data_IF_700607375208
#
_entry.id   IF_700607375208
#
_cell.length_a   1.000
_cell.length_b   1.000
_cell.length_c   1.000
_cell.angle_alpha   90.00
_cell.angle_beta   90.00
_cell.angle_gamma   90.00
#
_symmetry.space_group_name_H-M   'P 1'
#
loop_
_entity.id
_entity.type
_entity.pdbx_description
1 polymer ?
#
# COMPACT_ATOMS: atom_id res chain seq x y z
N UNK A 1 7.35 -9.71 -3.68
CA UNK A 1 7.50 -9.17 -2.40
C UNK A 1 6.39 -7.84 -2.12
N UNK A 2 6.31 -6.49 -3.43
CA UNK A 2 6.19 -5.31 -3.35
C UNK A 2 4.68 -5.23 -3.33
N UNK A 3 4.06 -6.33 -4.15
CA UNK A 3 2.30 -6.45 -4.28
C UNK A 3 1.87 -6.69 -2.78
N UNK A 4 2.92 -7.57 -2.29
CA UNK A 4 2.16 -8.38 -0.75
C UNK A 4 2.34 -7.36 0.34
N UNK A 5 3.51 -6.30 0.05
CA UNK A 5 3.74 -5.11 0.91
C UNK A 5 2.48 -4.39 0.92
N UNK A 6 2.29 -3.59 -0.44
CA UNK A 6 1.11 -2.58 -0.67
C UNK A 6 -0.48 -3.60 -0.18
N UNK A 7 -0.40 -4.68 -0.31
CA UNK A 7 -1.80 -5.35 0.46
C UNK A 7 -1.79 -5.06 1.85
N UNK A 8 -0.34 -5.37 2.71
CA UNK A 8 -0.46 -5.65 3.67
C UNK A 8 -1.02 -3.98 4.56
N UNK A 9 -0.06 -2.94 3.64
CA UNK A 9 -0.68 -1.89 4.37
C UNK A 9 -2.29 -1.39 4.05
N UNK A 10 -3.10 -1.63 3.12
CA UNK A 10 -4.22 -1.82 2.69
C UNK A 10 -5.01 -2.31 4.08
N UNK A 11 -4.41 -3.56 4.61
CA UNK A 11 -5.11 -4.03 5.82
C UNK A 11 -4.60 -3.44 7.20
N UNK A 12 -3.13 -2.60 7.25
CA UNK A 12 -2.65 -2.12 8.06
C UNK A 12 -3.64 -0.70 8.21
N UNK A 13 -4.22 -0.25 7.48
CA UNK A 13 -5.34 1.25 6.95
C UNK A 13 -6.18 0.75 8.09
N UNK A 14 -6.89 -0.37 7.53
CA UNK A 14 -8.41 -0.98 7.82
C UNK A 14 -7.93 -0.82 9.52
N UNK A 15 -7.09 -1.55 9.76
CA UNK A 15 -6.73 -1.73 11.39
C UNK A 15 -6.25 -0.67 12.62
N UNK A 16 -6.02 0.45 12.00
CA UNK A 16 -5.15 1.21 12.55
C UNK A 16 -6.11 2.40 13.01
N UNK A 17 -7.45 2.71 12.86
CA UNK A 17 -8.43 3.64 13.57
C UNK A 17 -8.45 5.12 12.40
N UNK A 18 -6.84 5.03 11.85
CA UNK A 18 -6.41 6.42 11.71
C UNK A 18 -7.00 6.96 10.46
N UNK A 19 -7.73 5.66 9.44
CA UNK A 19 -7.80 5.37 8.46
C UNK A 19 -9.17 4.70 7.77
N UNK A 20 -10.19 4.64 6.92
CA UNK A 20 -11.28 4.23 6.98
C UNK A 20 -11.55 2.20 7.13
N UNK A 21 -12.25 2.01 8.03
CA UNK A 21 -12.56 0.80 8.32
C UNK A 21 -12.87 -0.14 7.24
N UNK A 22 -13.25 0.22 5.96
CA UNK A 22 -13.19 -1.10 5.29
C UNK A 22 -12.28 -0.71 4.04
N UNK A 23 -11.75 -2.49 3.36
CA UNK A 23 -11.05 -2.18 2.17
C UNK A 23 -11.06 -1.35 0.79
N UNK A 24 -12.53 -1.52 0.58
CA UNK A 24 -13.05 -0.41 -0.05
C UNK A 24 -12.72 0.85 0.03
N UNK A 25 -13.13 1.86 0.63
CA UNK A 25 -13.20 3.15 0.66
C UNK A 25 -11.50 3.60 1.38
N UNK A 26 -10.36 2.81 2.33
CA UNK A 26 -9.30 2.83 1.98
C UNK A 26 -8.81 2.74 0.71
N UNK A 27 -9.00 1.87 -0.75
CA UNK A 27 -8.08 1.74 -1.97
C UNK A 27 -8.93 3.33 -2.63
N UNK A 28 -10.18 3.62 -2.36
CA UNK A 28 -11.20 4.54 -3.25
C UNK A 28 -10.51 6.00 -2.15
N UNK A 29 -9.57 6.19 -1.18
CA UNK A 29 -9.08 7.63 -0.86
C UNK A 29 -8.18 8.41 -2.48
N UNK A 30 -8.71 9.59 -2.48
CA UNK A 30 -8.39 10.39 -3.02
C UNK A 30 -6.55 10.23 -3.17
N UNK A 31 -6.35 10.24 -4.60
CA UNK A 31 -4.53 10.22 -4.74
C UNK A 31 -3.54 9.41 -4.01
N UNK A 32 -4.60 8.40 -3.34
CA UNK A 32 -3.85 6.97 -2.60
C UNK A 32 -3.03 5.81 -3.52
N UNK A 33 -3.97 5.75 -4.16
CA UNK A 33 -3.47 4.40 -5.11
C UNK A 33 -3.88 5.01 -6.89
N UNK A 34 -2.58 5.14 -7.53
CA UNK A 34 -2.77 6.01 -8.74
C UNK A 34 -3.99 4.90 -9.99
N UNK A 35 -3.50 3.79 -9.81
CA UNK A 35 -4.12 2.87 -10.15
C UNK A 35 -6.03 2.66 -10.16
N UNK A 36 -6.22 3.48 -9.19
CA UNK A 36 -7.72 4.11 -8.88
C UNK A 36 -7.86 5.22 -10.42
N UNK A 37 -7.01 6.21 -9.79
CA UNK A 37 -7.48 7.32 -10.88
C UNK A 37 -6.59 6.92 -12.87
N UNK A 38 -6.09 6.12 -12.75
CA UNK A 38 -5.91 6.06 -14.31
C UNK A 38 -6.74 4.55 -14.80
N UNK A 39 -7.84 4.39 -14.46
CA UNK A 39 -8.77 3.47 -14.77
C UNK A 39 -8.25 1.71 -14.82
N UNK A 40 -7.33 1.48 -14.09
CA UNK A 40 -7.03 0.51 -13.89
C UNK A 40 -7.42 -0.84 -12.91
N UNK A 41 -8.11 0.05 -11.93
CA UNK A 41 -9.12 -0.47 -11.09
C UNK A 41 -9.96 -1.60 -11.62
N UNK A 42 -10.51 -0.86 -12.69
CA UNK A 42 -11.53 -2.07 -13.28
C UNK A 42 -11.17 -3.39 -14.32
N UNK A 43 -9.94 -3.37 -14.05
CA UNK A 43 -9.10 -4.33 -14.87
C UNK A 43 -8.98 -5.62 -14.37
N UNK A 44 -9.13 -6.89 -14.59
CA UNK A 44 -9.30 -8.39 -14.34
C UNK A 44 -7.51 -8.38 -13.63
N UNK A 45 -7.42 -8.77 -12.54
CA UNK A 45 -6.50 -8.86 -11.76
C UNK A 45 -5.44 -9.78 -12.23
N UNK A 46 -4.15 -9.84 -12.59
CA UNK A 46 -3.36 -11.20 -13.27
C UNK A 46 -3.20 -12.58 -11.62
N UNK A 47 -3.02 -13.11 -11.97
CA UNK A 47 -2.62 -14.77 -11.07
C UNK A 47 -1.42 -13.91 -10.00
N UNK A 48 -0.22 -13.38 -10.08
CA UNK A 48 0.66 -12.57 -9.38
C UNK A 48 -0.28 -12.03 -7.91
N UNK A 49 -0.71 -10.99 -8.87
CA UNK A 49 -1.38 -9.74 -7.80
C UNK A 49 -2.42 -10.58 -7.20
N UNK A 50 -3.31 -11.03 -7.78
CA UNK A 50 -4.57 -12.10 -7.02
C UNK A 50 -3.81 -13.01 -5.47
N UNK A 51 -2.41 -13.73 -6.35
CA UNK A 51 -2.00 -14.69 -4.78
C UNK A 51 -1.30 -13.58 -4.11
N UNK A 52 -0.45 -12.93 -4.55
CA UNK A 52 -0.35 -11.65 -3.66
C UNK A 52 -1.21 -10.95 -2.45
N UNK A 53 -2.28 -10.38 -3.26
CA UNK A 53 -3.35 -10.47 -2.12
C UNK A 53 -4.03 -11.69 -1.41
N UNK A 54 -4.21 -12.51 -1.40
CA UNK A 54 -4.61 -13.52 -0.51
C UNK A 54 -3.25 -14.00 0.49
N UNK A 55 -1.58 -13.60 -0.23
CA UNK A 55 -0.82 -13.56 1.14
C UNK A 55 -0.85 -12.82 2.19
N UNK A 56 -1.19 -11.04 1.91
CA UNK A 56 -1.73 -9.95 2.85
C UNK A 56 -2.78 -10.44 3.31
N UNK A 57 -3.57 -11.19 3.29
CA UNK A 57 -4.78 -11.23 3.99
C UNK A 57 -4.95 -12.65 4.86
N UNK A 58 -3.80 -13.34 4.45
CA UNK A 58 -3.28 -14.13 5.42
C UNK A 58 -2.45 -13.83 6.58
N UNK A 59 -2.15 -12.14 6.57
CA UNK A 59 -1.70 -12.07 7.22
C UNK A 59 -0.11 -11.95 7.45
N UNK A 60 0.30 -12.27 5.79
CA UNK A 60 1.71 -11.70 5.39
C UNK A 60 1.99 -10.27 5.60
N UNK A 61 2.53 -9.74 6.46
CA UNK A 61 3.29 -7.98 6.43
C UNK A 61 4.49 -7.94 6.27
N UNK A 62 5.10 -8.02 5.38
CA UNK A 62 6.09 -7.59 5.06
C UNK A 62 6.93 -6.22 5.60
N UNK A 63 6.22 -5.69 5.52
CA UNK A 63 5.82 -3.97 6.33
C UNK A 63 6.16 -3.37 7.49
N UNK A 64 5.90 -4.55 8.14
CA UNK A 64 5.96 -4.29 9.84
C UNK A 64 5.20 -3.32 10.05
N UNK A 65 3.84 -3.06 9.78
CA UNK A 65 2.35 -2.33 10.18
C UNK A 65 3.15 -1.10 9.63
N UNK A 66 3.47 -0.75 8.53
CA UNK A 66 3.43 0.40 8.24
C UNK A 66 1.95 0.57 7.50
N UNK A 67 2.25 1.76 7.06
CA UNK A 67 0.69 2.51 6.77
C UNK A 67 1.03 3.73 5.52
N UNK A 68 2.46 3.76 5.05
CA UNK A 68 2.62 4.47 3.98
C UNK A 68 3.78 3.64 3.42
N UNK A 69 4.04 3.86 2.40
CA UNK A 69 4.86 4.19 1.25
C UNK A 69 4.93 5.03 -0.17
N UNK A 70 6.52 5.54 -0.44
CA UNK A 70 6.35 6.00 -1.06
C UNK A 70 7.88 5.63 -2.06
N UNK A 71 8.05 6.01 -3.36
CA UNK A 71 9.22 5.83 -4.24
C UNK A 71 10.19 7.47 -4.03
N UNK A 72 11.29 7.80 -3.27
CA UNK A 72 12.18 8.37 -3.64
C UNK A 72 12.28 9.23 -4.49
N UNK A 73 12.55 8.35 -5.89
CA UNK A 73 13.17 9.12 -6.99
C UNK A 73 11.96 9.81 -7.71
N UNK A 74 10.64 9.21 -7.46
CA UNK A 74 9.57 10.16 -8.47
C UNK A 74 8.49 10.85 -7.13
N UNK A 75 8.49 10.87 -5.90
CA UNK A 75 8.31 10.86 -4.85
C UNK A 75 8.52 12.70 -4.88
N UNK A 76 7.04 13.55 -4.75
CA UNK A 76 7.24 15.31 -4.78
C UNK A 76 7.15 15.61 -3.24
N UNK A 77 6.18 14.91 -2.58
CA UNK A 77 5.69 14.92 -1.69
C UNK A 77 6.61 15.06 -0.28
N UNK A 78 7.65 16.63 -0.08
CA UNK A 78 8.23 16.52 1.22
C UNK A 78 8.08 15.98 2.31
N UNK A 79 6.84 15.87 2.83
CA UNK A 79 5.96 15.08 3.74
C UNK A 79 6.43 14.30 4.12
N UNK A 80 6.61 13.11 3.04
CA UNK A 80 7.00 11.35 3.17
C UNK A 80 8.77 11.56 3.70
N UNK A 81 9.30 12.49 2.96
CA UNK A 81 11.00 12.10 3.74
C UNK A 81 11.54 12.50 4.75
N UNK A 82 10.39 13.36 5.57
CA UNK A 82 10.20 13.25 7.07
C UNK A 82 10.40 12.20 7.97
N UNK A 83 9.42 11.23 7.53
CA UNK A 83 8.71 10.09 8.24
C UNK A 83 10.19 9.08 8.11
N UNK A 84 10.66 7.82 9.64
CA UNK A 84 11.83 7.17 9.51
C UNK A 84 11.03 6.36 8.66
N UNK A 85 12.38 5.97 7.84
CA UNK A 85 11.77 4.30 6.91
C UNK A 85 12.39 3.29 7.58
N UNK A 86 11.16 2.44 8.03
CA UNK A 86 10.80 1.24 8.83
C UNK A 86 11.67 -0.07 7.81
N UNK A 87 11.12 0.15 6.67
CA UNK A 87 11.93 -1.10 5.50
C UNK A 87 11.52 -0.33 4.01
N UNK A 88 12.50 -1.22 3.53
CA UNK A 88 12.74 -1.06 1.51
C UNK A 88 12.28 -2.10 1.05
N UNK A 89 11.28 -2.14 0.50
CA UNK A 89 11.28 -3.40 -0.60
C UNK A 89 10.67 -2.53 -2.07
N UNK A 90 11.30 -3.29 -2.68
CA UNK A 90 12.07 -2.89 -4.48
C UNK A 90 12.44 -1.47 -3.83
N UNK A 91 11.91 -0.68 -5.12
CA UNK A 91 11.98 0.92 -5.06
C UNK A 91 10.76 1.59 -4.11
N UNK A 92 10.14 1.12 -3.27
CA UNK A 92 9.27 1.59 -2.35
C UNK A 92 9.93 1.60 -0.97
N UNK A 93 10.24 2.73 -0.32
CA UNK A 93 10.41 3.14 1.25
C UNK A 93 9.05 3.04 1.80
N UNK A 94 8.65 2.15 3.03
CA UNK A 94 7.31 2.04 3.90
C UNK A 94 8.18 3.00 5.28
N UNK A 95 7.23 3.73 5.70
CA UNK A 95 7.05 4.39 6.85
C UNK A 95 5.61 4.08 7.64
N UNK A 96 5.60 4.19 8.85
CA UNK A 96 4.47 4.31 10.15
C UNK A 96 3.59 5.79 9.69
#
# INVERSE_FOLDING_TARGET
MGMIAVGAVVLNRVGSGEFPNRIEEVILQPKQFSSVDDGQFQLEPNEVAYKAAFKALMGNDPTKGCLFFYNPQIATAGWSFNRETVVVIGDHHFTK
#
